data_IF_445821289906
#
_entry.id   IF_445821289906
#
_cell.length_a   1.000
_cell.length_b   1.000
_cell.length_c   1.000
_cell.angle_alpha   90.00
_cell.angle_beta   90.00
_cell.angle_gamma   90.00
#
_symmetry.space_group_name_H-M   'P 1'
#
loop_
_entity.id
_entity.type
_entity.pdbx_description
1 polymer ?
#
# COMPACT_ATOMS: atom_id res chain seq x y z
N UNK A 1 3.16 -21.52 -29.93
CA UNK A 1 3.46 -20.86 -28.02
C UNK A 1 4.91 -20.53 -27.80
N UNK A 2 4.10 -19.38 -27.04
CA UNK A 2 5.24 -18.20 -26.61
C UNK A 2 5.73 -19.19 -25.24
N UNK A 3 7.00 -18.40 -25.14
CA UNK A 3 7.86 -19.05 -23.83
C UNK A 3 6.76 -19.19 -22.37
N UNK A 4 6.30 -18.23 -22.40
CA UNK A 4 4.90 -18.16 -20.91
C UNK A 4 4.39 -19.34 -20.98
N UNK A 5 3.48 -19.31 -22.56
CA UNK A 5 2.66 -20.54 -22.07
C UNK A 5 3.37 -22.20 -21.82
N UNK A 6 4.50 -22.26 -22.26
CA UNK A 6 5.79 -23.21 -21.90
C UNK A 6 5.94 -23.11 -20.31
N UNK A 7 6.03 -21.56 -19.78
CA UNK A 7 6.14 -21.94 -18.57
C UNK A 7 4.99 -22.07 -17.24
N UNK A 8 4.14 -21.70 -18.49
CA UNK A 8 2.71 -21.75 -17.65
C UNK A 8 2.55 -23.84 -17.53
N UNK A 9 2.40 -24.37 -18.77
CA UNK A 9 2.13 -25.67 -19.12
C UNK A 9 3.49 -26.86 -18.33
N UNK A 10 4.63 -26.31 -17.66
CA UNK A 10 5.21 -26.76 -16.99
C UNK A 10 5.69 -26.36 -15.98
N UNK A 11 4.75 -26.22 -15.19
CA UNK A 11 4.85 -25.30 -13.90
C UNK A 11 5.39 -26.24 -12.81
N UNK A 12 5.27 -27.28 -12.92
CA UNK A 12 5.13 -28.81 -12.06
C UNK A 12 7.12 -29.39 -12.38
N UNK A 13 7.41 -28.45 -13.46
CA UNK A 13 8.71 -29.00 -13.85
C UNK A 13 9.86 -28.65 -12.86
N UNK A 14 10.83 -29.23 -12.15
CA UNK A 14 11.78 -28.37 -11.36
C UNK A 14 12.49 -27.34 -11.35
N UNK A 15 13.03 -27.36 -13.17
CA UNK A 15 13.87 -26.06 -13.57
C UNK A 15 13.45 -24.77 -14.80
N UNK A 16 11.95 -25.51 -15.25
CA UNK A 16 11.75 -24.71 -16.23
C UNK A 16 11.43 -23.45 -16.09
N UNK A 17 10.58 -22.99 -14.73
CA UNK A 17 10.10 -21.49 -14.42
C UNK A 17 11.54 -20.41 -13.90
N UNK A 18 12.44 -21.51 -13.27
CA UNK A 18 13.33 -20.54 -12.97
C UNK A 18 14.11 -20.17 -14.56
N UNK A 19 14.70 -21.35 -15.39
CA UNK A 19 15.34 -20.81 -16.72
C UNK A 19 14.45 -19.88 -17.40
N UNK A 20 12.73 -19.79 -17.54
CA UNK A 20 12.21 -18.79 -17.92
C UNK A 20 12.65 -17.45 -17.06
N UNK A 21 12.26 -17.48 -16.00
CA UNK A 21 12.48 -15.98 -15.58
C UNK A 21 14.39 -15.60 -15.89
N UNK A 22 15.40 -16.00 -15.70
CA UNK A 22 16.65 -15.94 -16.34
C UNK A 22 16.74 -15.36 -17.75
N UNK A 23 15.74 -16.05 -18.34
CA UNK A 23 15.90 -15.59 -19.80
C UNK A 23 15.47 -14.02 -20.03
N UNK A 24 14.19 -14.25 -19.19
CA UNK A 24 13.55 -12.87 -19.25
C UNK A 24 14.15 -11.70 -18.21
N UNK A 25 14.92 -12.09 -17.60
CA UNK A 25 15.72 -11.08 -16.51
C UNK A 25 16.98 -10.86 -17.78
N UNK A 26 17.54 -11.22 -18.62
CA UNK A 26 18.53 -11.35 -19.46
C UNK A 26 18.36 -10.33 -20.37
N UNK A 27 17.42 -10.53 -20.71
CA UNK A 27 16.27 -9.76 -21.91
C UNK A 27 15.78 -8.47 -21.41
N UNK A 28 15.30 -8.43 -20.54
CA UNK A 28 14.44 -7.78 -19.85
C UNK A 28 15.40 -5.90 -19.75
N UNK A 29 14.73 -4.95 -21.07
CA UNK A 29 15.21 -3.78 -21.09
C UNK A 29 16.33 -3.41 -21.68
N UNK A 30 17.01 -4.73 -22.20
CA UNK A 30 18.37 -4.31 -23.14
C UNK A 30 18.32 -4.62 -24.16
N UNK A 31 17.79 -3.77 -25.50
CA UNK A 31 17.05 -2.51 -25.34
C UNK A 31 15.54 -2.70 -24.91
N UNK A 32 14.69 -1.44 -24.22
CA UNK A 32 13.73 -1.54 -24.13
C UNK A 32 12.71 -1.74 -24.89
N UNK A 33 11.66 -2.92 -25.15
CA UNK A 33 11.18 -3.20 -25.96
C UNK A 33 9.52 -3.58 -26.27
N UNK A 34 9.00 -3.52 -26.72
CA UNK A 34 7.48 -4.17 -26.29
C UNK A 34 7.29 -5.45 -25.80
N UNK A 35 8.30 -6.40 -26.24
CA UNK A 35 8.30 -7.58 -25.88
C UNK A 35 8.73 -7.86 -24.21
N UNK A 36 9.21 -6.56 -23.43
CA UNK A 36 9.08 -6.45 -22.00
C UNK A 36 8.29 -6.47 -21.32
N UNK A 37 6.39 -6.03 -22.35
CA UNK A 37 5.45 -5.68 -21.80
C UNK A 37 4.37 -7.42 -22.02
N UNK A 38 5.33 -8.43 -23.02
CA UNK A 38 4.65 -9.47 -22.75
C UNK A 38 5.17 -10.64 -21.46
N UNK A 39 6.63 -10.66 -21.41
CA UNK A 39 7.39 -11.04 -20.59
C UNK A 39 6.89 -10.44 -19.52
N UNK A 40 6.37 -9.27 -18.81
CA UNK A 40 5.63 -9.09 -18.13
C UNK A 40 4.19 -9.90 -17.66
N UNK A 41 3.90 -9.95 -18.27
CA UNK A 41 2.13 -10.82 -18.75
C UNK A 41 2.50 -12.22 -18.28
N UNK A 42 3.82 -12.76 -19.25
CA UNK A 42 4.07 -14.69 -19.19
C UNK A 42 4.90 -14.59 -17.61
N UNK A 43 5.34 -13.75 -16.74
CA UNK A 43 5.78 -13.71 -15.39
C UNK A 43 4.10 -14.00 -14.87
N UNK A 44 3.49 -12.83 -14.52
CA UNK A 44 2.38 -13.03 -13.98
C UNK A 44 1.29 -13.71 -13.91
N UNK A 45 0.77 -14.48 -15.60
CA UNK A 45 0.51 -16.12 -15.53
C UNK A 45 1.39 -17.20 -14.64
N UNK A 46 2.57 -17.18 -14.86
CA UNK A 46 3.32 -18.19 -14.11
C UNK A 46 3.24 -18.21 -13.09
N UNK A 47 3.00 -16.92 -12.32
CA UNK A 47 2.90 -16.53 -10.73
C UNK A 47 1.65 -17.33 -10.24
N UNK A 48 0.40 -17.27 -10.89
CA UNK A 48 -0.72 -17.44 -11.15
C UNK A 48 -0.75 -18.80 -11.25
N UNK A 49 -0.22 -19.60 -12.36
CA UNK A 49 -0.43 -21.37 -12.37
C UNK A 49 0.51 -21.98 -11.22
N UNK A 50 1.06 -21.11 -10.12
CA UNK A 50 1.41 -21.98 -9.03
C UNK A 50 3.32 -22.25 -9.15
N UNK A 51 3.73 -21.36 -9.90
CA UNK A 51 5.31 -21.62 -10.32
C UNK A 51 6.15 -20.62 -9.00
N UNK A 52 5.92 -21.67 -7.52
CA UNK A 52 6.32 -21.26 -6.75
C UNK A 52 8.07 -20.24 -6.37
N UNK A 53 9.03 -20.86 -7.12
CA UNK A 53 10.14 -21.07 -7.47
C UNK A 53 10.37 -19.61 -7.86
N UNK A 54 10.07 -18.88 -8.95
CA UNK A 54 9.73 -17.50 -9.38
C UNK A 54 9.15 -16.39 -8.62
N UNK A 55 8.62 -16.73 -8.00
CA UNK A 55 7.71 -15.91 -6.78
C UNK A 55 8.72 -14.81 -6.47
N UNK A 56 9.82 -15.26 -5.58
CA UNK A 56 10.40 -14.04 -4.97
C UNK A 56 11.18 -13.25 -6.35
N UNK A 57 11.90 -13.86 -7.36
CA UNK A 57 12.20 -12.79 -8.48
C UNK A 57 11.16 -12.35 -9.11
N UNK A 58 9.92 -12.60 -9.33
CA UNK A 58 9.19 -11.57 -9.94
C UNK A 58 8.44 -10.44 -9.15
N UNK A 59 8.26 -10.90 -7.93
CA UNK A 59 7.90 -9.88 -7.05
C UNK A 59 9.55 -8.30 -6.92
N UNK A 60 10.57 -9.29 -6.98
CA UNK A 60 11.49 -8.22 -6.62
C UNK A 60 11.72 -7.03 -8.53
N UNK A 61 11.08 -8.08 -9.22
CA UNK A 61 11.48 -7.15 -10.56
C UNK A 61 10.18 -6.26 -10.39
N UNK A 62 8.91 -6.40 -10.27
CA UNK A 62 7.68 -5.57 -10.17
C UNK A 62 7.54 -4.73 -9.13
N UNK A 63 8.67 -4.56 -7.90
CA UNK A 63 8.56 -3.58 -7.17
C UNK A 63 9.86 -2.92 -7.35
N UNK A 64 10.73 -3.27 -8.34
CA UNK A 64 12.09 -2.38 -8.86
C UNK A 64 11.30 -1.96 -9.91
N UNK A 65 10.79 -2.17 -10.80
CA UNK A 65 9.91 -1.47 -11.93
C UNK A 65 8.49 -0.10 -11.35
N UNK A 66 7.89 -0.82 -10.39
CA UNK A 66 7.20 -0.23 -9.94
C UNK A 66 7.86 1.36 -9.13
N UNK A 67 9.01 1.04 -8.43
CA UNK A 67 9.57 2.38 -7.83
C UNK A 67 10.35 3.20 -9.21
N UNK A 68 10.86 2.38 -9.77
CA UNK A 68 11.61 3.48 -10.63
C UNK A 68 10.66 4.02 -11.77
N UNK A 69 9.78 3.62 -12.15
CA UNK A 69 8.60 4.15 -12.96
C UNK A 69 7.88 5.01 -12.48
N UNK A 70 7.67 5.62 -10.92
CA UNK A 70 7.09 6.27 -10.23
C UNK A 70 7.43 7.69 -10.37
N UNK A 71 8.54 8.22 -10.81
CA UNK A 71 8.67 9.25 -11.26
C UNK A 71 8.09 9.69 -12.30
N UNK A 72 7.09 9.54 -12.73
CA UNK A 72 6.62 9.42 -14.23
C UNK A 72 5.46 10.95 -14.21
N UNK A 73 4.64 11.05 -13.08
CA UNK A 73 3.53 11.23 -13.75
C UNK A 73 3.04 12.92 -13.51
N UNK A 74 4.22 13.70 -12.80
CA UNK A 74 3.65 15.46 -12.79
C UNK A 74 4.79 16.72 -13.23
N UNK A 75 5.99 15.92 -13.45
CA UNK A 75 7.07 16.40 -13.59
C UNK A 75 7.18 17.55 -15.11
N UNK A 76 6.42 18.69 -15.02
CA UNK A 76 6.79 19.53 -16.48
C UNK A 76 8.31 20.37 -16.94
N UNK A 77 9.13 19.85 -16.39
CA UNK A 77 10.77 20.08 -16.33
C UNK A 77 10.87 18.81 -17.73
N UNK A 78 11.56 19.65 -18.46
CA UNK A 78 12.39 18.37 -19.61
C UNK A 78 13.96 17.95 -18.78
N UNK A 79 13.05 16.73 -18.19
CA UNK A 79 14.11 16.14 -17.26
C UNK A 79 15.29 15.31 -17.94
N UNK A 80 16.38 14.78 -17.72
CA UNK A 80 17.42 13.78 -18.89
C UNK A 80 17.04 12.48 -18.96
N UNK A 81 17.13 12.25 -20.10
CA UNK A 81 16.66 10.58 -20.96
C UNK A 81 17.38 9.42 -19.70
N UNK A 82 17.72 9.42 -18.58
CA UNK A 82 18.19 8.44 -17.34
C UNK A 82 17.15 8.05 -16.70
N UNK A 83 16.23 9.34 -16.67
CA UNK A 83 15.46 9.12 -15.40
C UNK A 83 13.74 8.53 -15.74
N UNK A 84 13.86 7.70 -16.57
CA UNK A 84 13.07 7.01 -17.24
C UNK A 84 12.91 5.92 -17.49
N UNK A 85 13.57 5.19 -16.58
CA UNK A 85 13.63 3.90 -16.37
C UNK A 85 12.25 2.88 -16.27
N UNK A 86 11.92 1.81 -17.02
CA UNK A 86 10.45 0.92 -16.80
C UNK A 86 9.29 2.00 -17.00
N UNK A 87 9.44 2.90 -17.58
CA UNK A 87 8.12 3.90 -18.09
C UNK A 87 7.12 3.19 -18.91
N UNK A 88 7.64 2.33 -19.90
CA UNK A 88 7.34 1.44 -21.15
C UNK A 88 6.53 0.29 -20.32
N UNK A 89 6.80 -0.25 -19.36
CA UNK A 89 6.28 -0.99 -18.95
C UNK A 89 5.01 -1.19 -17.56
N UNK A 90 5.25 0.19 -17.06
CA UNK A 90 5.03 0.30 -15.81
C UNK A 90 2.91 0.05 -15.47
N UNK A 91 2.17 0.60 -16.06
CA UNK A 91 0.93 0.17 -16.86
C UNK A 91 1.09 -1.91 -16.82
N UNK A 92 1.95 -2.33 -17.28
CA UNK A 92 1.47 -3.59 -17.77
C UNK A 92 1.88 -4.39 -16.05
N UNK A 93 3.27 -3.22 -15.15
CA UNK A 93 3.42 -4.67 -14.15
C UNK A 93 1.96 -3.97 -13.08
N UNK A 94 1.01 -3.04 -12.90
CA UNK A 94 0.22 -2.96 -12.40
C UNK A 94 -0.74 -3.90 -12.57
N UNK A 95 -1.12 -3.51 -13.82
CA UNK A 95 -2.06 -4.75 -14.40
C UNK A 95 -1.56 -6.53 -13.83
N UNK A 96 -0.37 -6.50 -14.20
CA UNK A 96 0.10 -7.89 -13.44
C UNK A 96 -0.34 -8.08 -12.20
N UNK A 97 -0.13 -7.35 -11.12
CA UNK A 97 -0.35 -6.81 -9.90
C UNK A 97 -1.99 -7.21 -9.26
N UNK A 98 -2.64 -6.26 -10.32
CA UNK A 98 -4.33 -6.43 -10.28
C UNK A 98 -4.82 -8.23 -10.39
N UNK A 99 -4.13 -8.37 -11.64
CA UNK A 99 -4.14 -9.99 -11.86
C UNK A 99 -4.05 -11.27 -11.24
N UNK A 100 -2.33 -10.99 -10.25
CA UNK A 100 -1.95 -11.96 -9.20
C UNK A 100 -2.53 -11.81 -8.15
N UNK A 101 -3.02 -10.73 -7.55
CA UNK A 101 -3.85 -10.68 -6.63
C UNK A 101 -5.36 -11.39 -6.76
N UNK A 102 -5.56 -11.13 -7.98
CA UNK A 102 -7.50 -11.89 -8.12
C UNK A 102 -6.79 -13.21 -8.56
N UNK A 103 -5.95 -13.82 -9.23
CA UNK A 103 -5.78 -15.19 -9.56
C UNK A 103 -5.53 -16.05 -8.43
N UNK A 104 -4.79 -15.30 -7.33
CA UNK A 104 -3.92 -16.61 -6.31
C UNK A 104 -4.86 -17.26 -5.56
N UNK A 105 -4.14 -18.88 -5.59
CA UNK A 105 -5.47 -19.69 -4.97
C UNK A 105 -5.28 -19.01 -3.34
N UNK A 106 -6.13 -20.03 -2.74
CA UNK A 106 -6.59 -19.48 -1.13
C UNK A 106 -5.11 -20.50 -0.33
N UNK A 107 -4.97 -19.64 0.60
CA UNK A 107 -3.46 -20.52 1.58
C UNK A 107 -2.88 -19.65 1.92
N UNK A 108 -1.35 -19.85 2.34
CA UNK A 108 -0.20 -18.77 2.44
C UNK A 108 0.14 -18.27 1.55
N UNK A 109 -0.01 -18.68 0.47
CA UNK A 109 0.47 -17.77 -0.61
C UNK A 109 -0.62 -16.41 -0.96
N UNK A 110 -1.98 -16.03 -0.20
CA UNK A 110 -2.41 -14.74 0.37
C UNK A 110 -1.98 -13.90 0.73
N UNK A 111 -1.04 -14.72 2.29
CA UNK A 111 -0.66 -13.81 3.02
C UNK A 111 0.44 -13.16 2.71
N UNK A 112 1.62 -14.13 2.04
CA UNK A 112 2.95 -13.98 1.52
C UNK A 112 2.51 -12.74 0.26
N UNK A 113 1.64 -12.70 -0.82
CA UNK A 113 1.29 -11.74 -1.16
C UNK A 113 0.65 -10.78 -0.83
N UNK A 114 -0.29 -10.47 0.02
CA UNK A 114 -0.55 -9.52 1.18
C UNK A 114 0.77 -8.18 1.58
N UNK A 115 1.55 -9.32 1.94
CA UNK A 115 2.79 -9.02 2.78
C UNK A 115 3.36 -7.77 1.77
N UNK A 116 4.01 -8.90 0.53
CA UNK A 116 4.90 -7.62 -0.33
C UNK A 116 3.86 -6.94 -0.82
N UNK A 117 2.56 -6.62 -0.91
CA UNK A 117 1.96 -5.64 -1.96
C UNK A 117 1.56 -4.50 -0.51
N UNK A 118 1.48 -4.60 0.68
CA UNK A 118 2.08 -3.35 1.66
C UNK A 118 3.49 -2.93 1.54
N UNK A 119 4.20 -4.17 1.63
CA UNK A 119 5.83 -3.40 1.70
C UNK A 119 6.00 -2.51 0.86
N UNK A 120 5.59 -2.99 -0.71
CA UNK A 120 5.95 -1.88 -1.83
C UNK A 120 4.92 -0.80 -1.88
N UNK A 121 3.54 -0.76 -0.84
CA UNK A 121 3.04 0.49 -0.83
C UNK A 121 3.61 1.45 0.39
N UNK A 122 4.52 0.99 1.30
CA UNK A 122 4.91 1.34 2.14
C UNK A 122 6.64 1.78 1.32
N UNK A 123 7.20 1.31 1.34
CA UNK A 123 8.59 1.79 0.13
C UNK A 123 7.77 2.40 -0.96
N UNK A 124 6.64 2.58 -1.29
CA UNK A 124 7.04 3.98 -2.21
C UNK A 124 6.22 5.25 -1.24
N UNK A 125 5.53 4.40 -0.58
CA UNK A 125 5.44 5.94 0.34
C UNK A 125 6.58 6.77 0.90
N UNK A 126 7.77 5.90 1.42
CA UNK A 126 8.95 6.51 1.85
C UNK A 126 9.40 7.20 0.74
N UNK A 127 9.56 6.64 -0.62
CA UNK A 127 10.40 6.80 -1.19
C UNK A 127 9.67 8.21 -1.98
N UNK A 128 8.45 8.65 -1.99
CA UNK A 128 7.58 9.68 -2.41
C UNK A 128 8.10 11.09 -1.23
N UNK A 129 8.36 10.39 -0.31
CA UNK A 129 8.62 11.46 0.75
C UNK A 129 10.01 12.20 0.59
N UNK A 130 11.02 11.09 0.05
CA UNK A 130 12.46 11.57 0.28
C UNK A 130 12.28 12.31 -0.98
N UNK A 131 11.90 12.09 -2.00
CA UNK A 131 11.79 13.07 -3.29
C UNK A 131 11.05 14.47 -2.91
N UNK A 132 9.92 14.81 -2.41
CA UNK A 132 9.69 16.06 -1.99
C UNK A 132 9.98 16.35 -0.72
N UNK A 133 10.91 16.07 0.10
CA UNK A 133 12.54 16.54 1.06
C UNK A 133 13.10 17.06 0.13
N UNK A 134 13.74 16.93 -0.97
CA UNK A 134 14.95 17.44 -1.88
C UNK A 134 14.29 18.76 -2.85
N UNK A 135 12.82 18.88 -3.29
CA UNK A 135 12.27 19.74 -3.68
C UNK A 135 11.31 20.89 -2.92
N UNK A 136 11.46 22.28 -2.77
CA UNK A 136 10.68 23.14 -2.55
C UNK A 136 9.02 22.41 -2.08
N UNK A 137 8.32 22.36 -1.43
CA UNK A 137 6.90 22.92 -0.89
C UNK A 137 6.06 23.01 -1.88
N UNK A 138 5.87 22.06 -3.03
CA UNK A 138 5.00 22.31 -3.93
C UNK A 138 3.51 20.93 -4.04
N UNK A 139 2.83 21.65 -3.97
CA UNK A 139 1.38 20.51 -3.93
C UNK A 139 1.60 19.70 -4.65
N UNK A 140 2.09 19.84 -5.70
CA UNK A 140 2.07 19.07 -7.51
C UNK A 140 2.86 17.90 -6.91
N UNK A 141 3.85 17.94 -6.56
CA UNK A 141 4.39 16.10 -6.39
C UNK A 141 4.06 15.34 -5.24
N UNK A 142 3.38 16.12 -3.97
CA UNK A 142 2.60 15.17 -3.06
C UNK A 142 1.51 14.32 -3.80
N UNK A 143 0.84 14.96 -4.95
CA UNK A 143 0.19 14.22 -5.76
C UNK A 143 0.09 13.12 -6.64
N UNK A 144 1.83 13.56 -6.74
CA UNK A 144 2.93 12.23 -7.97
C UNK A 144 2.85 10.85 -7.08
N UNK A 145 3.39 11.06 -5.75
CA UNK A 145 3.71 9.69 -4.99
C UNK A 145 2.21 9.12 -4.25
N UNK A 146 1.22 10.24 -4.07
CA UNK A 146 0.15 9.55 -3.35
C UNK A 146 -0.52 8.93 -4.83
N UNK A 147 -0.42 9.09 -6.13
CA UNK A 147 -0.78 8.58 -7.23
C UNK A 147 -0.45 7.00 -7.16
N UNK A 148 0.55 6.82 -7.15
CA UNK A 148 1.59 5.51 -6.97
C UNK A 148 0.86 4.75 -5.86
N UNK A 149 0.72 5.52 -4.87
CA UNK A 149 0.08 5.02 -3.70
C UNK A 149 -0.96 3.89 -3.80
N UNK A 150 -2.07 5.31 -4.18
CA UNK A 150 -3.15 4.80 -4.48
C UNK A 150 -3.81 3.66 -5.33
N UNK A 151 -2.94 3.50 -6.72
CA UNK A 151 -3.05 2.48 -7.53
C UNK A 151 -2.69 0.77 -6.56
N UNK A 152 -2.50 0.60 -5.32
CA UNK A 152 -2.02 -0.41 -5.11
C UNK A 152 -3.35 -0.91 -4.22
N UNK A 153 -3.96 0.14 -3.70
CA UNK A 153 -5.50 -0.25 -3.24
C UNK A 153 -6.24 -0.89 -3.45
N UNK A 154 -6.36 -0.63 -5.14
CA UNK A 154 -7.61 -1.45 -5.15
C UNK A 154 -6.92 -3.23 -5.14
N UNK A 155 -5.64 -3.14 -5.43
CA UNK A 155 -5.37 -4.79 -5.52
C UNK A 155 -4.85 -5.62 -4.27
N UNK A 156 -4.66 -4.47 -2.88
CA UNK A 156 -4.50 -5.00 -1.87
C UNK A 156 -6.62 -5.74 -1.38
N UNK A 157 -7.11 -4.57 -1.99
CA UNK A 157 -8.13 -4.75 -1.59
C UNK A 157 -9.38 -6.33 -2.05
N UNK A 158 -8.90 -6.48 -3.67
CA UNK A 158 -8.71 -7.33 -4.13
C UNK A 158 -8.67 -8.65 -3.44
N UNK A 159 -7.25 -8.93 -3.12
CA UNK A 159 -6.94 -9.70 -2.14
C UNK A 159 -7.30 -10.25 -1.03
N UNK A 160 -7.70 -8.91 -0.05
CA UNK A 160 -8.32 -9.09 1.12
C UNK A 160 -9.43 -9.42 1.09
N UNK A 161 -10.66 -9.23 0.20
CA UNK A 161 -12.01 -9.62 -0.05
C UNK A 161 -12.15 -10.91 -0.12
N UNK A 162 -10.87 -12.18 -0.49
CA UNK A 162 -11.09 -13.52 0.04
C UNK A 162 -10.81 -14.14 0.49
N UNK A 163 -10.13 -13.21 1.47
CA UNK A 163 -9.73 -13.52 2.47
C UNK A 163 -10.05 -13.29 4.36
N UNK A 164 -9.66 -14.16 5.47
CA UNK A 164 -10.66 -14.02 6.61
C UNK A 164 -10.08 -12.43 7.26
N UNK A 165 -10.70 -11.64 8.09
CA UNK A 165 -10.30 -10.94 8.47
C UNK A 165 -8.52 -11.07 9.73
N UNK A 166 -8.07 -10.12 9.60
CA UNK A 166 -6.84 -10.51 10.66
C UNK A 166 -6.80 -10.53 11.61
N UNK A 167 -7.04 -11.10 12.81
CA UNK A 167 -6.74 -11.10 13.93
C UNK A 167 -6.04 -11.26 14.71
N UNK A 168 -4.72 -12.34 14.24
CA UNK A 168 -3.41 -12.21 14.81
C UNK A 168 -2.22 -11.72 13.85
N UNK A 169 -2.34 -10.82 13.70
CA UNK A 169 -0.79 -10.44 12.66
C UNK A 169 1.02 -10.94 13.52
N UNK A 170 1.61 -11.77 12.81
CA UNK A 170 2.33 -11.22 13.24
C UNK A 170 3.16 -9.66 13.33
N UNK A 171 4.06 -9.45 13.96
CA UNK A 171 4.84 -8.34 14.06
C UNK A 171 5.19 -7.50 13.15
N UNK A 172 5.59 -7.49 11.77
CA UNK A 172 5.59 -7.29 10.68
C UNK A 172 4.43 -6.86 9.85
N UNK A 173 3.44 -7.86 9.65
CA UNK A 173 2.47 -7.16 9.36
C UNK A 173 1.48 -6.11 9.81
N UNK A 174 1.52 -6.50 11.65
CA UNK A 174 0.72 -4.91 11.99
C UNK A 174 1.85 -4.07 11.99
N UNK A 175 2.57 -3.87 11.85
CA UNK A 175 3.58 -2.86 11.11
C UNK A 175 3.51 -1.76 10.04
N UNK A 176 3.13 -2.93 8.92
CA UNK A 176 2.70 -2.79 7.41
C UNK A 176 1.33 -2.36 7.67
N UNK A 177 0.39 -2.52 8.29
CA UNK A 177 -1.02 -2.38 8.38
C UNK A 177 -0.89 -1.12 9.04
N UNK A 178 -0.13 -0.52 10.13
CA UNK A 178 -0.10 0.18 10.88
C UNK A 178 0.38 1.54 9.81
N UNK A 179 1.82 1.07 8.77
CA UNK A 179 2.40 2.26 8.16
C UNK A 179 1.23 2.72 7.07
N UNK A 180 0.69 1.82 6.42
CA UNK A 180 -0.63 1.97 5.59
C UNK A 180 -1.88 2.44 6.03
N UNK A 181 -1.89 2.56 7.14
CA UNK A 181 -3.48 3.29 7.54
C UNK A 181 -2.56 4.90 7.76
N UNK A 182 -1.62 5.18 8.12
CA UNK A 182 -1.41 6.44 8.91
C UNK A 182 -0.79 7.01 7.63
N UNK A 183 -0.36 6.54 6.15
CA UNK A 183 -0.84 7.40 4.95
C UNK A 183 -1.92 7.29 4.53
N UNK A 184 -2.62 5.85 4.18
CA UNK A 184 -4.03 6.76 4.42
C UNK A 184 -4.69 7.63 4.77
N UNK A 185 -4.63 8.41 5.79
CA UNK A 185 -5.39 9.02 6.81
C UNK A 185 -4.50 10.81 6.64
N UNK A 186 -3.12 10.13 6.48
CA UNK A 186 -2.11 11.89 5.94
C UNK A 186 -2.23 11.88 4.48
N UNK A 187 -2.17 11.08 3.68
CA UNK A 187 -3.15 11.74 2.22
C UNK A 187 -4.46 11.83 2.06
N UNK A 188 -5.21 11.32 2.73
CA UNK A 188 -6.32 11.28 2.68
C UNK A 188 -7.64 10.26 1.69
N UNK A 189 -6.61 9.30 1.87
CA UNK A 189 -7.34 8.05 1.04
C UNK A 189 -8.56 7.49 1.72
N UNK A 190 -8.58 7.44 2.98
CA UNK A 190 -9.22 7.23 4.20
C UNK A 190 -10.80 8.09 4.51
N UNK A 191 -10.72 9.24 3.60
CA UNK A 191 -11.92 10.62 3.28
C UNK A 191 -12.96 10.25 2.24
N UNK A 192 -14.34 9.97 2.73
CA UNK A 192 -15.30 9.80 2.00
C UNK A 192 -15.49 11.46 1.04
N UNK A 193 -15.92 11.45 -0.24
CA UNK A 193 -16.38 12.26 -1.05
C UNK A 193 -15.14 13.48 -0.99
N UNK A 194 -13.78 13.53 -0.60
CA UNK A 194 -12.29 14.02 -0.41
C UNK A 194 -12.52 15.46 -1.54
N UNK A 195 -13.22 14.40 -2.73
CA UNK A 195 -12.67 15.21 -4.76
C UNK A 195 -11.28 15.53 -4.90
N UNK A 196 -10.03 14.44 -3.89
CA UNK A 196 -8.81 14.76 -3.87
C UNK A 196 -8.60 13.46 -4.86
N UNK A 197 -9.10 12.21 -4.81
CA UNK A 197 -8.92 10.87 -4.88
C UNK A 197 -9.69 10.26 -5.85
N UNK A 198 -9.76 9.33 -7.10
CA UNK A 198 -10.57 8.23 -7.27
C UNK A 198 -11.42 8.03 -6.33
N UNK A 199 -12.44 7.36 -6.48
CA UNK A 199 -13.62 7.11 -5.49
C UNK A 199 -13.82 5.50 -5.41
N UNK A 200 -12.81 5.02 -6.39
CA UNK A 200 -12.73 3.70 -6.18
C UNK A 200 -11.37 3.37 -5.17
N UNK A 201 -10.48 4.25 -4.71
CA UNK A 201 -9.65 4.26 -3.86
C UNK A 201 -10.16 4.25 -2.65
N UNK A 202 -10.90 5.03 -2.35
CA UNK A 202 -11.39 5.47 -1.09
C UNK A 202 -12.45 3.65 -1.03
N UNK A 203 -13.28 3.16 -1.76
CA UNK A 203 -13.58 1.95 -1.64
C UNK A 203 -13.11 0.80 -1.65
N UNK A 204 -11.95 0.78 -1.99
CA UNK A 204 -10.92 -0.04 -1.96
C UNK A 204 -10.03 0.09 -0.28
N UNK A 205 -10.12 1.11 0.28
CA UNK A 205 -9.64 1.30 1.47
C UNK A 205 -10.94 0.89 2.82
N UNK A 206 -11.93 1.13 2.07
CA UNK A 206 -12.92 0.56 2.84
C UNK A 206 -13.51 -0.97 3.22
N UNK A 207 -12.65 -1.81 1.78
CA UNK A 207 -12.78 -3.20 2.00
C UNK A 207 -11.73 -3.28 3.07
N UNK A 208 -10.64 -2.74 2.94
CA UNK A 208 -9.22 -3.26 3.56
C UNK A 208 -9.55 -2.71 5.36
N UNK A 209 -10.45 -1.87 5.49
CA UNK A 209 -10.54 -1.80 6.90
C UNK A 209 -11.61 -2.94 7.51
N UNK A 210 -12.03 -3.60 6.76
CA UNK A 210 -13.25 -4.68 6.88
C UNK A 210 -12.13 -6.02 7.40
N UNK A 211 -11.07 -5.91 7.00
CA UNK A 211 -10.42 -7.24 7.13
C UNK A 211 -8.69 -6.71 8.24
N UNK A 212 -8.33 -5.52 8.37
CA UNK A 212 -7.19 -5.21 8.91
C UNK A 212 -7.49 -5.77 10.33
N UNK A 213 -6.24 -5.58 10.61
CA UNK A 213 -6.14 -5.99 12.48
C UNK A 213 -6.73 -4.57 13.33
N UNK A 214 -6.61 -4.81 14.98
CA UNK A 214 -6.32 -3.53 15.51
C UNK A 214 -5.33 -2.74 15.34
N UNK A 215 -5.40 -1.55 15.75
CA UNK A 215 -3.62 -0.74 15.55
C UNK A 215 -3.10 -0.74 16.97
N UNK A 216 -3.51 -1.93 18.07
CA UNK A 216 -2.83 -1.15 19.24
C UNK A 216 -1.44 -1.94 18.77
N UNK A 217 -0.86 -0.86 19.86
CA UNK A 217 0.52 -1.30 20.52
C UNK A 217 0.96 -2.35 21.03
N UNK A 218 2.25 -3.24 21.12
CA UNK A 218 2.63 -4.35 21.60
C UNK A 218 3.26 -3.84 22.77
N UNK A 219 4.22 -2.81 23.01
CA UNK A 219 4.66 -1.92 23.90
C UNK A 219 4.24 -0.82 24.09
N UNK A 220 4.86 0.43 24.15
CA UNK A 220 4.76 1.52 24.47
C UNK A 220 4.59 2.45 23.50
N UNK A 221 2.95 2.56 23.13
CA UNK A 221 2.33 3.63 21.77
C UNK A 221 3.53 4.67 21.61
N UNK A 222 3.95 5.57 22.50
CA UNK A 222 4.63 6.81 22.46
C UNK A 222 6.28 6.06 21.98
N UNK A 223 6.26 5.60 22.37
CA UNK A 223 7.98 4.76 21.69
C UNK A 223 7.58 4.08 20.12
N UNK A 224 6.32 3.53 19.81
CA UNK A 224 6.33 2.48 18.42
C UNK A 224 6.01 4.41 17.62
N UNK A 225 5.27 5.14 18.25
CA UNK A 225 5.06 6.65 17.72
C UNK A 225 6.21 7.56 16.75
N UNK A 226 6.81 7.32 17.74
CA UNK A 226 8.73 8.30 17.85
C UNK A 226 9.09 7.45 16.77
N UNK A 227 9.55 6.07 16.33
CA UNK A 227 10.08 5.40 15.83
C UNK A 227 9.04 5.38 14.70
N UNK A 228 8.43 5.83 14.34
CA UNK A 228 7.38 5.39 13.08
C UNK A 228 7.85 6.26 11.47
N UNK A 229 8.68 5.14 10.43
CA UNK A 229 9.02 6.40 9.42
C UNK A 229 7.37 7.33 8.79
N UNK A 230 7.07 6.56 8.67
CA UNK A 230 4.85 7.08 8.22
C UNK A 230 4.91 8.24 8.93
N UNK A 231 5.48 8.97 9.73
CA UNK A 231 4.66 10.04 10.40
C UNK A 231 5.96 10.92 11.71
N UNK A 232 6.83 10.96 11.05
CA UNK A 232 7.71 12.25 11.70
C UNK A 232 7.82 13.09 11.41
N UNK A 233 7.36 13.73 12.52
CA UNK A 233 7.12 15.30 12.60
C UNK A 233 8.01 16.37 12.37
N UNK A 234 8.90 15.97 11.92
CA UNK A 234 10.25 17.09 11.81
C UNK A 234 9.59 18.04 10.41
N UNK A 235 8.83 17.41 9.92
CA UNK A 235 8.43 17.74 8.59
C UNK A 235 7.02 18.98 8.36
N UNK A 236 5.97 19.08 9.68
CA UNK A 236 5.11 19.43 9.73
C UNK A 236 5.13 20.43 10.25
N UNK A 237 4.22 21.74 9.69
CA UNK A 237 4.13 23.48 10.04
C UNK A 237 3.08 23.28 11.50
N UNK A 238 3.20 23.83 12.58
CA UNK A 238 2.18 24.30 13.48
C UNK A 238 0.43 24.25 12.49
N UNK A 239 0.59 25.09 11.62
CA UNK A 239 -0.59 25.05 11.10
C UNK A 239 -1.35 23.56 10.68
N UNK A 240 -0.41 23.19 9.87
CA UNK A 240 -1.06 21.71 9.39
C UNK A 240 -1.00 20.91 10.96
N UNK A 241 -0.66 20.84 12.02
CA UNK A 241 -0.58 20.37 13.32
C UNK A 241 -2.65 21.15 13.56
N UNK A 242 -2.10 22.06 13.65
CA UNK A 242 -3.75 22.44 14.13
C UNK A 242 -5.25 21.81 13.22
N UNK A 243 -4.81 21.98 11.87
CA UNK A 243 -5.78 21.58 11.14
C UNK A 243 -6.10 20.07 11.49
N UNK A 244 -5.02 18.77 11.39
CA UNK A 244 -4.96 17.67 11.79
C UNK A 244 -5.62 17.62 13.37
N UNK A 245 -5.53 18.43 14.69
CA UNK A 245 -6.18 18.44 15.53
C UNK A 245 -8.07 19.12 15.32
N UNK A 246 -8.10 20.21 14.59
CA UNK A 246 -9.47 20.35 14.33
C UNK A 246 -10.39 19.11 13.55
N UNK A 247 -9.57 18.63 12.34
CA UNK A 247 -10.32 17.46 12.26
C UNK A 247 -10.47 16.13 13.16
N UNK A 248 -9.37 15.74 14.19
CA UNK A 248 -9.59 14.73 15.27
C UNK A 248 -10.91 15.39 15.96
N UNK A 249 -11.00 16.55 16.52
CA UNK A 249 -12.01 17.38 16.98
C UNK A 249 -13.65 16.86 16.37
N UNK A 250 -13.41 17.08 14.97
CA UNK A 250 -14.55 17.27 14.24
C UNK A 250 -15.33 16.15 14.16
N UNK A 251 -14.53 14.86 14.28
CA UNK A 251 -14.56 13.75 14.05
C UNK A 251 -15.40 12.97 15.76
N UNK A 252 -14.83 13.42 16.80
CA UNK A 252 -15.23 13.25 17.81
C UNK A 252 -16.32 14.49 18.11
N UNK A 253 -17.21 15.07 17.38
CA UNK A 253 -18.12 16.11 17.67
C UNK A 253 -17.89 16.97 18.76
N UNK A 254 -16.90 17.82 18.39
CA UNK A 254 -16.14 18.46 19.49
C UNK A 254 -16.90 18.75 20.57
N UNK A 255 -16.89 17.65 21.32
CA UNK A 255 -16.85 17.26 22.46
C UNK A 255 -15.71 18.58 24.23
N UNK A 256 -16.25 19.48 24.64
CA UNK A 256 -15.73 20.05 25.70
C UNK A 256 -14.44 19.37 26.20
N UNK A 257 -14.82 17.94 26.67
CA UNK A 257 -13.84 17.36 27.87
C UNK A 257 -12.33 17.02 26.94
N UNK A 258 -13.12 16.50 25.30
CA UNK A 258 -11.93 16.16 24.57
C UNK A 258 -11.30 16.48 23.96
N UNK A 259 -11.83 18.41 23.46
CA UNK A 259 -10.67 19.53 22.93
C UNK A 259 -9.62 19.64 23.36
N UNK A 260 -9.65 19.89 24.54
CA UNK A 260 -8.55 20.04 25.57
C UNK A 260 -7.37 19.24 25.67
N UNK A 261 -7.41 17.82 25.64
CA UNK A 261 -6.58 16.66 25.40
C UNK A 261 -6.24 16.77 23.82
N UNK A 262 -6.96 16.84 22.89
CA UNK A 262 -6.98 17.00 21.39
C UNK A 262 -5.49 18.09 21.28
N UNK A 263 -6.03 19.22 21.95
CA UNK A 263 -5.01 20.45 21.86
C UNK A 263 -3.58 20.19 22.03
N UNK A 264 -3.43 18.79 22.78
CA UNK A 264 -1.93 18.72 23.56
C UNK A 264 -1.25 17.86 22.85
N UNK A 265 -2.50 17.06 21.84
CA UNK A 265 -1.51 15.76 21.07
C UNK A 265 -0.69 16.55 19.93
N UNK A 266 0.24 15.46 19.64
CA UNK A 266 1.52 15.68 19.12
C UNK A 266 0.64 15.07 17.54
N UNK A 267 1.59 15.11 16.11
CA UNK A 267 1.24 15.04 14.98
C UNK A 267 0.62 13.21 14.97
N UNK A 268 1.72 12.46 15.69
CA UNK A 268 2.03 11.56 15.66
C UNK A 268 0.64 10.87 16.16
N UNK A 269 0.51 11.27 17.07
CA UNK A 269 -0.97 11.07 17.96
C UNK A 269 -2.21 11.58 17.78
N UNK A 270 -1.94 12.60 16.95
CA UNK A 270 -3.32 12.86 16.01
C UNK A 270 -3.73 11.76 14.91
N UNK A 271 -2.65 11.58 13.93
CA UNK A 271 -2.64 10.56 12.97
C UNK A 271 -2.92 9.03 13.53
N UNK A 272 -2.38 8.40 14.99
CA UNK A 272 -2.76 7.01 14.88
C UNK A 272 -3.97 7.42 15.39
N UNK A 273 -4.71 8.80 16.46
CA UNK A 273 -5.81 8.40 17.02
C UNK A 273 -7.12 8.57 15.67
N UNK A 274 -6.91 9.15 14.92
CA UNK A 274 -7.89 9.55 13.37
C UNK A 274 -7.82 8.26 12.46
N UNK A 275 -6.69 7.68 12.54
CA UNK A 275 -6.56 6.23 11.62
C UNK A 275 -7.41 5.31 12.39
N UNK A 276 -7.40 5.11 13.75
CA UNK A 276 -7.75 3.93 14.17
C UNK A 276 -9.59 4.54 14.39
N UNK A 277 -10.24 5.43 14.57
CA UNK A 277 -11.65 6.40 14.36
C UNK A 277 -12.12 5.96 13.09
N UNK A 278 -11.26 6.40 11.71
CA UNK A 278 -12.00 6.03 10.43
C UNK A 278 -11.75 5.02 10.06
N UNK A 279 -10.69 4.21 10.02
CA UNK A 279 -10.61 2.69 9.70
C UNK A 279 -11.76 1.71 10.89
N UNK A 280 -11.90 1.87 11.83
CA UNK A 280 -12.97 1.69 12.74
C UNK A 280 -14.58 1.73 12.42
N UNK A 281 -14.48 2.57 12.22
CA UNK A 281 -15.83 3.38 11.21
C UNK A 281 -15.97 2.82 10.15
N UNK A 282 -15.13 2.80 9.00
CA UNK A 282 -15.23 2.29 7.73
C UNK A 282 -15.20 0.73 8.11
N UNK A 283 -14.94 0.15 9.04
CA UNK A 283 -14.87 -1.59 9.69
C UNK A 283 -16.36 -1.47 9.75
N UNK A 284 -16.94 -0.72 11.08
CA UNK A 284 -18.72 -1.06 11.25
C UNK A 284 -19.61 -1.01 9.89
N UNK A 285 -19.29 0.28 9.34
CA UNK A 285 -20.31 -0.03 8.07
C UNK A 285 -20.35 -0.31 6.98
N UNK A 286 -19.00 -1.39 6.58
CA UNK A 286 -18.88 -1.89 5.78
C UNK A 286 -18.64 -3.69 5.62
N UNK A 287 -18.42 -3.53 6.64
CA UNK A 287 -18.48 -5.34 7.53
C UNK A 287 -19.48 -5.81 7.23
N UNK A 288 -19.12 -7.16 6.71
CA UNK A 288 -20.82 -8.32 6.68
C UNK A 288 -21.03 -9.15 7.96
N UNK A 289 -20.30 -9.25 8.83
CA UNK A 289 -19.98 -9.86 9.73
C UNK A 289 -19.69 -9.16 11.32
N UNK A 290 -20.89 -9.50 12.28
CA UNK A 290 -21.16 -9.24 13.56
C UNK A 290 -20.18 -8.48 14.59
N UNK A 291 -19.54 -9.71 14.41
CA UNK A 291 -17.78 -9.30 15.32
C UNK A 291 -17.25 -8.23 14.71
N UNK A 292 -17.35 -7.17 13.90
CA UNK A 292 -16.98 -6.04 13.01
C UNK A 292 -16.35 -5.28 14.25
N UNK A 293 -17.99 -4.79 14.77
CA UNK A 293 -17.97 -4.06 15.91
C UNK A 293 -17.29 -4.31 16.75
N UNK A 294 -17.10 -5.47 17.32
CA UNK A 294 -16.18 -5.39 18.94
C UNK A 294 -15.08 -6.19 18.43
N UNK A 295 -14.54 -5.75 17.65
CA UNK A 295 -12.91 -5.06 17.53
C UNK A 295 -12.77 -3.59 17.70
N UNK A 296 -13.51 -2.87 17.88
CA UNK A 296 -13.38 -1.11 18.52
C UNK A 296 -13.13 -1.38 20.19
N UNK A 297 -13.75 -2.33 20.40
CA UNK A 297 -13.77 -2.55 21.98
C UNK A 297 -12.06 -3.09 22.60
N UNK A 298 -11.68 -3.58 21.59
CA UNK A 298 -9.90 -4.25 22.03
C UNK A 298 -8.87 -3.18 22.30
N UNK A 299 -9.83 -1.75 21.92
CA UNK A 299 -8.71 -0.51 22.41
C UNK A 299 -9.07 0.00 23.72
N UNK A 300 -10.21 -0.21 24.11
CA UNK A 300 -10.42 -0.22 25.22
C UNK A 300 -10.21 -0.99 26.48
N UNK A 301 -9.85 -2.15 26.10
CA UNK A 301 -9.31 -3.58 26.61
C UNK A 301 -8.13 -2.30 27.58
N UNK A 302 -7.92 -3.08 28.97
CA UNK A 302 -6.79 -2.77 29.54
C UNK A 302 -6.22 -3.81 29.62
N UNK A 303 -4.71 -4.31 29.32
CA UNK A 303 -4.07 -5.15 28.91
C UNK A 303 -2.60 -5.27 29.68
#
# INVERSE_FOLDING_TARGET
>A
MTLGGIGVALVGSKDVPDMILQIYLQRFANPPSPLDIVMVRCLANMWIAGARSIHDGVMKLFTQISIESSNRVYSQEPVAATEHRYAHVSLAVDQALGRIADGIAEGDDQLSLLVRLLELFVQLGIEGRRVGEKVSKSTVKMSTSAGNLGVLMPKIATLLKRMQPISQPSTRLRNLFRDFWFYCTVLGFDVEYSGLWPEDWYNAVCIIATKSPVLIAQENLRSELIDNAAIRSDAISPNELQEFRNTVCGVLNHSAEVVPIVNRMDFAQCTYLLSVLRMEKMRVIHAEHKEAVHEFFKYLEDK
#
